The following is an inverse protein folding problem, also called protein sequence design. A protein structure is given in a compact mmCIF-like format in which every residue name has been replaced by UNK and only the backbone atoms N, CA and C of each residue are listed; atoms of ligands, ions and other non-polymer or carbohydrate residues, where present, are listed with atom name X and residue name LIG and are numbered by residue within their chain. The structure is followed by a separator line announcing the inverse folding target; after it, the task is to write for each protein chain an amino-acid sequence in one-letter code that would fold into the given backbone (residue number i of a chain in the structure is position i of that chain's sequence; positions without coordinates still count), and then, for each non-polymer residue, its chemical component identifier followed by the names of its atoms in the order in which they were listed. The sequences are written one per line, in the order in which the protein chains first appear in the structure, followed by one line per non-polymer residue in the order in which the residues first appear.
data_IF_292294950736
#
_entry.id   IF_292294950736
#
_cell.length_a   1.000
_cell.length_b   1.000
_cell.length_c   1.000
_cell.angle_alpha   90.00
_cell.angle_beta   90.00
_cell.angle_gamma   90.00
#
_symmetry.space_group_name_H-M   'P 1'
#
loop_
_entity.id
_entity.type
_entity.pdbx_description
1 polymer ?
#
# COMPACT_ATOMS: atom_id res chain seq x y z
N UNK A 1 -22.77 13.74 17.81
CA UNK A 1 -21.39 13.80 16.99
C UNK A 1 -20.24 13.18 17.41
N UNK A 2 -20.41 13.19 18.48
CA UNK A 2 -19.33 11.90 19.38
C UNK A 2 -19.48 10.24 18.60
N UNK A 3 -20.83 10.07 19.03
CA UNK A 3 -21.46 8.88 19.34
C UNK A 3 -20.95 7.93 17.84
N UNK A 4 -21.04 8.87 16.21
CA UNK A 4 -20.47 8.32 15.02
C UNK A 4 -19.22 8.07 14.92
N UNK A 5 -18.02 9.22 15.44
CA UNK A 5 -16.35 8.85 15.38
C UNK A 5 -16.09 7.58 16.54
N UNK A 6 -16.90 7.22 17.69
CA UNK A 6 -16.68 6.28 18.10
C UNK A 6 -17.01 4.39 17.12
N UNK A 7 -18.07 5.02 16.69
CA UNK A 7 -18.48 3.94 15.55
C UNK A 7 -17.86 3.41 14.53
N UNK A 8 -17.03 4.35 13.76
CA UNK A 8 -16.46 4.42 12.41
C UNK A 8 -15.34 4.01 13.05
N UNK A 9 -13.89 4.07 14.11
CA UNK A 9 -13.24 3.77 14.66
C UNK A 9 -13.60 2.04 14.94
N UNK A 10 -14.11 1.28 15.81
CA UNK A 10 -14.70 0.11 16.19
C UNK A 10 -14.80 -0.46 14.71
N UNK A 11 -15.38 0.02 13.75
CA UNK A 11 -15.35 -1.07 12.70
C UNK A 11 -14.75 -0.57 11.96
N UNK A 12 -13.20 0.58 11.72
CA UNK A 12 -12.05 0.02 10.73
C UNK A 12 -11.52 -0.63 11.74
N UNK A 13 -11.13 -0.71 12.83
CA UNK A 13 -10.55 -1.66 13.90
C UNK A 13 -11.07 -3.48 13.77
N UNK A 14 -12.50 -3.59 13.41
CA UNK A 14 -13.10 -4.72 13.33
C UNK A 14 -12.48 -5.22 11.89
N UNK A 15 -12.36 -4.39 10.65
CA UNK A 15 -12.30 -4.24 9.78
C UNK A 15 -10.78 -5.16 9.09
N UNK A 16 -9.91 -4.03 9.61
CA UNK A 16 -8.72 -3.89 9.95
C UNK A 16 -8.11 -5.31 10.62
N UNK A 17 -9.01 -5.94 11.70
CA UNK A 17 -8.50 -7.43 12.44
C UNK A 17 -9.21 -8.54 11.23
N UNK A 18 -10.00 -8.22 10.21
CA UNK A 18 -10.43 -9.41 9.40
C UNK A 18 -9.10 -9.59 8.12
N UNK A 19 -8.93 -8.74 7.82
CA UNK A 19 -7.72 -8.25 6.20
C UNK A 19 -6.08 -9.42 6.99
N UNK A 20 -6.41 -9.05 8.79
CA UNK A 20 -4.48 -10.09 9.04
C UNK A 20 -3.20 -8.92 9.39
N UNK A 21 -2.63 -8.78 10.00
CA UNK A 21 -1.79 -7.74 10.70
C UNK A 21 -1.03 -7.15 9.52
N UNK A 22 -0.02 -8.34 9.12
CA UNK A 22 0.44 -8.37 7.66
C UNK A 22 -0.01 -7.35 6.96
N UNK A 23 -1.58 -7.31 6.22
CA UNK A 23 -1.67 -6.82 4.76
C UNK A 23 -1.70 -5.07 5.49
N UNK A 24 -2.22 -4.98 6.47
CA UNK A 24 -2.55 -3.64 7.31
C UNK A 24 -1.20 -3.04 7.49
N UNK A 25 -0.43 -4.27 7.96
CA UNK A 25 1.17 -3.55 7.75
C UNK A 25 1.88 -3.21 6.22
N UNK A 26 1.36 -3.36 5.26
CA UNK A 26 1.69 -3.51 3.92
C UNK A 26 0.97 -2.55 3.49
N UNK A 27 -0.28 -2.09 3.07
CA UNK A 27 -1.25 -0.89 3.17
C UNK A 27 -0.81 0.22 3.67
N UNK A 28 -0.44 0.05 5.42
CA UNK A 28 0.35 1.86 5.91
C UNK A 28 1.93 1.70 5.62
N UNK A 29 2.56 0.77 4.79
CA UNK A 29 4.11 0.67 3.99
C UNK A 29 3.68 1.58 2.49
N UNK A 30 2.22 1.46 1.83
CA UNK A 30 2.04 1.95 0.78
C UNK A 30 1.23 3.60 0.66
N UNK A 31 0.78 3.91 2.33
CA UNK A 31 0.54 5.08 2.60
C UNK A 31 2.12 6.05 2.86
N UNK A 32 3.09 5.20 3.39
CA UNK A 32 4.48 5.46 3.90
C UNK A 32 4.53 6.34 2.81
N UNK A 33 5.01 5.48 1.98
CA UNK A 33 5.68 5.96 0.60
C UNK A 33 5.35 6.99 -0.12
N UNK A 34 4.00 6.88 0.25
CA UNK A 34 3.10 8.01 -0.53
C UNK A 34 3.19 9.53 0.05
N UNK A 35 3.12 9.55 1.54
CA UNK A 35 3.06 10.39 2.29
C UNK A 35 4.31 10.99 2.65
N UNK A 36 5.96 10.47 2.63
CA UNK A 36 7.15 10.87 2.45
C UNK A 36 7.78 10.84 1.12
N UNK A 37 6.79 10.63 0.12
CA UNK A 37 7.26 10.95 -1.31
C UNK A 37 7.70 12.52 -1.81
N UNK A 38 9.00 12.34 -2.16
CA UNK A 38 9.73 13.77 -2.62
C UNK A 38 9.16 14.35 -3.68
N UNK A 39 9.06 15.77 -3.86
CA UNK A 39 8.32 16.53 -5.32
C UNK A 39 9.17 16.23 -6.51
N UNK A 40 8.61 15.82 -7.32
CA UNK A 40 9.06 15.99 -8.57
C UNK A 40 10.99 16.71 -8.63
N UNK A 41 11.64 16.01 -9.27
CA UNK A 41 12.77 16.95 -9.90
C UNK A 41 13.51 17.65 -8.53
N UNK A 42 13.24 16.79 -7.15
CA UNK A 42 14.22 17.62 -6.04
C UNK A 42 15.79 16.64 -6.61
N UNK A 43 16.30 17.14 -6.57
CA UNK A 43 17.98 16.47 -6.18
C UNK A 43 17.77 15.90 -5.21
N UNK A 44 18.76 14.88 -5.61
CA UNK A 44 18.85 13.42 -4.66
C UNK A 44 19.72 13.99 -3.74
N UNK A 45 19.68 14.12 -2.18
CA UNK A 45 20.58 14.15 -1.42
C UNK A 45 21.05 12.88 -0.58
N UNK A 46 22.16 12.82 -0.80
CA UNK A 46 23.11 11.40 0.12
C UNK A 46 23.53 11.31 1.50
N UNK A 47 22.88 12.50 2.36
CA UNK A 47 23.42 12.40 3.92
C UNK A 47 21.79 12.85 4.98
N UNK A 48 21.77 12.58 5.95
CA UNK A 48 21.03 12.54 6.95
C UNK A 48 19.54 12.26 6.81
N UNK A 49 18.19 13.37 6.84
CA UNK A 49 17.27 13.07 6.62
C UNK A 49 16.31 13.08 5.60
N UNK A 50 17.30 14.03 4.57
CA UNK A 50 17.35 13.75 2.84
C UNK A 50 17.37 12.79 2.52
N UNK A 51 18.22 11.52 2.90
CA UNK A 51 18.73 10.63 1.84
C UNK A 51 17.77 9.26 2.36
N UNK A 52 17.21 9.23 3.65
CA UNK A 52 15.81 8.91 3.37
C UNK A 52 14.94 8.91 2.83
N UNK A 53 14.55 10.83 2.46
CA UNK A 53 13.09 11.20 1.54
C UNK A 53 13.86 10.77 -0.03
N UNK A 54 14.41 11.48 -0.43
CA UNK A 54 14.92 11.57 -1.63
C UNK A 54 15.52 10.17 -2.63
N UNK A 55 15.97 9.03 -1.55
CA UNK A 55 16.46 8.00 -1.96
C UNK A 55 15.32 7.06 -1.61
N UNK A 56 15.47 6.57 -0.34
CA UNK A 56 14.72 5.68 -0.08
C UNK A 56 13.31 5.70 -0.24
N UNK A 57 12.55 6.52 -0.19
CA UNK A 57 10.88 6.25 -0.68
C UNK A 57 10.57 5.93 -2.05
N UNK A 58 11.62 6.31 -2.79
CA UNK A 58 11.73 5.98 -4.08
C UNK A 58 11.81 4.43 -4.75
N UNK A 59 13.17 3.92 -3.70
CA UNK A 59 13.56 3.01 -3.74
C UNK A 59 12.19 1.87 -3.29
N UNK A 60 11.87 2.27 -2.11
CA UNK A 60 10.61 1.36 -1.60
C UNK A 60 9.31 1.31 -2.18
N UNK A 61 8.86 2.53 -3.13
CA UNK A 61 7.65 2.30 -3.47
C UNK A 61 7.78 0.97 -4.35
N UNK A 62 8.40 0.67 -5.56
CA UNK A 62 8.64 -0.65 -6.22
C UNK A 62 8.28 -1.69 -5.58
N UNK A 63 8.98 -1.99 -3.80
CA UNK A 63 9.52 -2.69 -3.18
C UNK A 63 7.87 -3.31 -2.80
N UNK A 64 7.12 -1.77 -2.31
CA UNK A 64 6.03 -1.78 -1.69
C UNK A 64 4.88 -2.49 -2.87
N UNK A 65 5.05 -2.28 -4.27
CA UNK A 65 3.80 -2.52 -5.30
C UNK A 65 4.22 -3.95 -5.40
N UNK A 66 5.54 -4.46 -5.31
CA UNK A 66 5.94 -5.80 -5.47
C UNK A 66 4.95 -6.81 -4.69
N UNK A 67 5.29 -6.41 -3.40
CA UNK A 67 4.78 -7.13 -1.76
C UNK A 67 2.97 -7.11 -2.11
N UNK A 68 2.38 -6.15 -2.69
CA UNK A 68 1.24 -5.74 -3.04
C UNK A 68 0.30 -7.10 -3.74
N UNK A 69 1.64 -6.68 -5.18
CA UNK A 69 1.19 -8.04 -5.79
C UNK A 69 1.36 -9.37 -5.42
N UNK A 70 2.53 -10.06 -4.59
CA UNK A 70 2.56 -10.96 -3.92
C UNK A 70 1.43 -11.47 -3.23
N UNK A 71 1.12 -10.19 -2.56
CA UNK A 71 -0.02 -10.93 -1.52
C UNK A 71 -1.29 -11.02 -1.94
N UNK A 72 -1.67 -10.20 -3.12
CA UNK A 72 -2.96 -10.53 -4.43
C UNK A 72 -2.41 -12.02 -4.43
N UNK A 73 -1.23 -12.61 -5.15
CA UNK A 73 -1.10 -13.34 -5.62
C UNK A 73 -1.30 -14.63 -4.86
N UNK A 74 -0.83 -14.84 -3.84
CA UNK A 74 -1.21 -15.62 -2.73
C UNK A 74 -2.83 -15.20 -2.12
N UNK A 75 -3.47 -14.60 -1.70
CA UNK A 75 -4.84 -14.69 -1.75
C UNK A 75 -5.35 -15.15 -2.79
N UNK A 76 -4.78 -15.18 -4.15
CA UNK A 76 -5.53 -15.64 -5.07
C UNK A 76 -5.56 -16.86 -5.73
N UNK A 77 -4.56 -17.65 -4.59
CA UNK A 77 -4.08 -19.03 -4.21
C UNK A 77 -5.10 -19.31 -3.42
N UNK A 78 -4.42 -19.18 -1.94
CA UNK A 78 -5.85 -19.29 -1.55
C UNK A 78 -7.98 -19.28 -1.24
N UNK A 79 -7.55 -18.74 -2.85
CA UNK A 79 -9.13 -18.63 -3.08
C UNK A 79 -9.47 -19.59 -3.80
N UNK A 80 -9.09 -20.55 -4.32
CA UNK A 80 -8.85 -21.22 -5.11
C UNK A 80 -9.65 -22.23 -4.51
N UNK A 81 -9.60 -22.72 -3.08
CA UNK A 81 -9.70 -23.56 -2.00
C UNK A 81 -10.86 -23.23 -0.97
N UNK A 82 -11.79 -21.51 -1.15
CA UNK A 82 -12.10 -21.29 -0.57
C UNK A 82 -13.69 -21.31 -0.67
N UNK A 83 -14.73 -21.69 0.05
CA UNK A 83 -15.83 -21.25 -0.45
C UNK A 83 -16.98 -20.71 0.72
N UNK A 84 -17.73 -20.10 0.22
CA UNK A 84 -18.98 -18.96 0.86
C UNK A 84 -18.05 -17.58 1.28
N UNK A 85 -18.38 -17.21 2.49
CA UNK A 85 -18.01 -16.19 2.82
C UNK A 85 -16.60 -15.85 2.62
N UNK A 86 -15.36 -16.81 2.81
CA UNK A 86 -14.12 -16.86 2.69
C UNK A 86 -13.65 -16.60 1.20
N UNK A 87 -14.13 -16.91 0.81
CA UNK A 87 -14.36 -16.46 -1.24
C UNK A 87 -14.86 -15.33 -1.29
N UNK A 88 -15.41 -14.54 -0.42
CA UNK A 88 -15.94 -13.23 -0.87
C UNK A 88 -14.57 -12.34 -0.16
N UNK A 89 -14.23 -12.48 0.93
CA UNK A 89 -13.15 -12.07 1.61
C UNK A 89 -11.77 -11.97 0.52
N UNK A 90 -11.19 -13.22 0.42
CA UNK A 90 -10.04 -13.45 -0.16
C UNK A 90 -9.98 -12.21 -1.90
N UNK A 91 -11.42 -12.52 -2.62
CA UNK A 91 -11.88 -11.84 -3.46
C UNK A 91 -11.65 -10.49 -3.71
N UNK A 92 -11.83 -9.34 -2.22
CA UNK A 92 -12.39 -8.44 -2.40
C UNK A 92 -10.50 -8.03 -1.87
N UNK A 93 -9.55 -8.59 -0.72
CA UNK A 93 -8.17 -8.40 -0.50
C UNK A 93 -8.04 -8.59 -1.81
N UNK A 94 -7.85 -9.09 -3.16
CA UNK A 94 -7.56 -9.00 -4.31
C UNK A 94 -7.41 -8.14 -4.77
N UNK A 95 -8.82 -7.62 -4.69
CA UNK A 95 -8.78 -6.57 -5.56
C UNK A 95 -8.41 -5.28 -5.24
N UNK A 96 -8.47 -5.18 -3.41
CA UNK A 96 -7.75 -3.90 -2.78
C UNK A 96 -6.22 -3.85 -2.92
N UNK A 97 -5.50 -4.74 -2.82
CA UNK A 97 -4.06 -4.92 -3.31
C UNK A 97 -3.72 -4.71 -4.54
N UNK A 98 -4.15 -4.83 -5.76
CA UNK A 98 -4.34 -4.78 -7.38
C UNK A 98 -4.47 -3.15 -7.26
N UNK A 99 -5.53 -2.19 -6.56
CA UNK A 99 -5.57 -0.92 -6.95
C UNK A 99 -4.87 -0.52 -6.33
N UNK A 100 -4.77 -0.66 -5.39
CA UNK A 100 -3.26 -0.47 -4.27
C UNK A 100 -2.19 -0.37 -5.13
N UNK A 101 -1.66 -1.46 -5.69
CA UNK A 101 -0.49 -1.54 -6.44
C UNK A 101 -0.86 -0.27 -7.97
N UNK A 102 -1.58 -0.15 -8.23
CA UNK A 102 -2.11 0.34 -9.53
C UNK A 102 -2.27 1.83 -8.99
N UNK A 103 -2.67 2.16 -7.78
CA UNK A 103 -2.68 3.78 -7.52
C UNK A 103 -1.16 4.30 -7.39
N UNK A 104 -0.56 3.65 -6.67
CA UNK A 104 1.36 3.75 -6.36
C UNK A 104 1.99 3.86 -7.48
N UNK A 105 1.95 3.25 -8.82
CA UNK A 105 2.46 2.96 -10.16
C UNK A 105 2.11 4.59 -10.70
N UNK A 106 0.85 4.26 -10.97
CA UNK A 106 0.46 5.58 -11.22
C UNK A 106 0.78 6.90 -10.73
N UNK A 107 0.86 6.88 -9.33
CA UNK A 107 1.31 8.11 -8.39
C UNK A 107 2.43 8.60 -8.19
N UNK A 108 4.02 7.38 -8.91
CA UNK A 108 5.47 7.70 -9.10
C UNK A 108 5.32 7.84 -10.26
N UNK A 109 4.81 7.91 -11.14
CA UNK A 109 5.10 8.13 -12.55
C UNK A 109 5.89 9.43 -12.95
N UNK A 110 5.03 10.51 -12.52
CA UNK A 110 5.85 12.21 -12.41
C UNK A 110 7.05 12.18 -11.97
N UNK A 111 7.28 11.30 -10.98
CA UNK A 111 8.96 11.35 -10.06
C UNK A 111 9.89 10.68 -10.90
N UNK A 112 9.42 9.45 -11.12
CA UNK A 112 10.31 8.54 -12.29
C UNK A 112 10.80 9.66 -13.58
N UNK A 113 9.40 9.84 -14.12
CA UNK A 113 9.89 10.31 -15.26
C UNK A 113 10.72 11.92 -15.32
N UNK A 114 10.91 12.61 -14.29
CA UNK A 114 11.77 13.79 -13.72
C UNK A 114 12.79 13.35 -13.46
N UNK A 115 13.16 11.95 -13.63
CA UNK A 115 14.65 11.09 -13.28
C UNK A 115 14.94 10.79 -14.49
N UNK A 116 14.50 11.27 -15.96
CA UNK A 116 15.08 10.62 -17.14
C UNK A 116 15.97 11.79 -17.71
N UNK A 117 16.88 11.09 -18.55
CA UNK A 117 17.39 12.56 -19.01
C UNK A 117 16.49 13.68 -19.87
#
# INVERSE_FOLDING_TARGET
MESESASAGNAVLRWARRLGPLRIALLAAAVLVVVFAPAPGTKAVYHGWGLARTVLMPVLAPLVVMLLLLDALMARVFLSDAEGEARARLRTVVWINLLVALALVLYWIPYFYALGP
#
